data_IF_619639747679
#
_entry.id   IF_619639747679
#
_cell.length_a   1.000
_cell.length_b   1.000
_cell.length_c   1.000
_cell.angle_alpha   90.00
_cell.angle_beta   90.00
_cell.angle_gamma   90.00
#
_symmetry.space_group_name_H-M   'P 1'
#
loop_
_entity.id
_entity.type
_entity.pdbx_description
1 polymer ?
#
# COMPACT_ATOMS: atom_id res chain seq x y z
N UNK A 1 3.62 18.61 26.80
CA UNK A 1 5.24 17.48 26.38
C UNK A 1 4.47 16.71 25.16
N UNK A 2 4.90 16.22 23.96
CA UNK A 2 4.21 15.63 23.52
C UNK A 2 4.68 14.35 23.28
N UNK A 3 3.14 13.65 23.63
CA UNK A 3 3.32 12.11 23.62
C UNK A 3 4.53 11.35 22.81
N UNK A 4 5.33 10.95 23.06
CA UNK A 4 5.94 9.71 21.62
C UNK A 4 5.23 9.08 21.59
N UNK A 5 4.38 8.74 20.29
CA UNK A 5 3.59 7.77 20.07
C UNK A 5 4.56 6.46 20.09
N UNK A 6 4.16 5.37 21.17
CA UNK A 6 5.07 4.29 21.30
C UNK A 6 4.74 3.44 19.91
N UNK A 7 6.46 3.51 19.48
CA UNK A 7 6.77 2.46 18.30
C UNK A 7 5.72 1.41 18.17
N UNK A 8 5.85 0.69 19.13
CA UNK A 8 5.94 -0.42 19.74
C UNK A 8 4.57 -1.30 19.51
N UNK A 9 3.44 -0.28 18.99
CA UNK A 9 2.19 -0.64 18.41
C UNK A 9 2.08 -0.22 17.09
N UNK A 10 2.71 -0.39 16.24
CA UNK A 10 3.42 -0.05 15.01
C UNK A 10 3.60 -1.33 14.45
N UNK A 11 3.63 -2.38 15.06
CA UNK A 11 4.39 -3.62 14.47
C UNK A 11 3.69 -4.12 13.17
N UNK A 12 3.77 -3.64 12.26
CA UNK A 12 3.52 -4.12 10.87
C UNK A 12 4.56 -5.65 10.87
N UNK A 13 4.02 -6.23 11.23
CA UNK A 13 5.33 -8.05 10.81
C UNK A 13 4.29 -8.28 9.46
N UNK A 14 5.40 -8.02 8.30
CA UNK A 14 4.87 -8.39 7.46
C UNK A 14 6.67 -9.08 6.96
N UNK A 15 6.44 -10.44 6.32
CA UNK A 15 7.67 -10.88 5.63
C UNK A 15 6.85 -10.76 4.16
N UNK A 16 8.51 -11.19 3.18
CA UNK A 16 8.16 -11.47 1.85
C UNK A 16 7.15 -12.71 1.22
N UNK A 17 7.24 -12.48 0.61
CA UNK A 17 6.52 -13.80 -0.08
C UNK A 17 7.37 -14.88 -0.65
N UNK A 18 8.58 -14.31 -1.32
CA UNK A 18 9.51 -14.70 -1.99
C UNK A 18 10.63 -15.41 -0.83
N UNK A 19 11.60 -14.58 0.12
CA UNK A 19 12.23 -15.67 0.88
C UNK A 19 12.10 -15.50 2.13
N UNK A 20 10.95 -14.93 2.68
CA UNK A 20 10.36 -14.92 3.95
C UNK A 20 10.96 -14.68 4.79
N UNK A 21 12.09 -13.10 4.51
CA UNK A 21 12.87 -12.44 5.40
C UNK A 21 11.52 -11.11 6.08
N UNK A 22 11.83 -10.89 6.95
CA UNK A 22 11.31 -9.81 7.26
C UNK A 22 11.33 -8.68 6.43
N UNK A 23 9.94 -7.86 6.54
CA UNK A 23 10.08 -6.60 5.23
C UNK A 23 10.43 -5.36 6.52
N UNK A 24 11.18 -4.52 5.83
CA UNK A 24 11.76 -3.00 6.37
C UNK A 24 10.59 -2.29 5.43
N UNK A 25 10.11 -1.69 6.64
CA UNK A 25 8.77 -1.03 5.91
C UNK A 25 9.50 0.38 5.33
N UNK A 26 8.77 0.97 3.94
CA UNK A 26 10.13 1.63 3.47
C UNK A 26 9.27 2.83 3.92
N UNK A 27 9.85 4.41 3.41
CA UNK A 27 9.56 5.57 3.80
C UNK A 27 8.63 5.92 2.78
N UNK A 28 7.40 5.32 2.16
CA UNK A 28 6.73 5.90 1.44
C UNK A 28 5.51 5.90 1.46
N UNK A 29 4.31 6.83 0.51
CA UNK A 29 3.28 7.02 0.62
C UNK A 29 2.06 6.08 1.03
N UNK A 30 1.13 6.29 1.95
CA UNK A 30 0.09 5.11 2.38
C UNK A 30 -0.62 5.03 0.70
N UNK A 31 -1.45 4.37 0.03
CA UNK A 31 -2.54 4.49 -0.91
C UNK A 31 -3.83 3.91 -0.32
N UNK A 32 -4.56 4.44 -0.05
CA UNK A 32 -5.75 4.11 1.02
C UNK A 32 -6.76 3.19 -0.08
N UNK A 33 -7.16 2.86 0.00
CA UNK A 33 -8.07 1.92 -1.07
C UNK A 33 -9.75 2.54 -0.57
N UNK A 34 -9.94 2.58 -2.18
CA UNK A 34 -11.48 2.91 -2.65
C UNK A 34 -12.46 2.75 -2.72
N UNK A 35 -13.32 2.40 -3.12
CA UNK A 35 -14.50 1.64 -3.40
C UNK A 35 -15.46 2.84 -4.35
N UNK A 36 -15.97 2.03 -5.36
CA UNK A 36 -17.20 2.96 -6.37
C UNK A 36 -18.45 2.82 -6.31
N UNK A 37 -18.48 1.38 -5.35
CA UNK A 37 -19.98 0.46 -5.12
C UNK A 37 -20.37 -0.26 -4.24
N UNK A 38 -21.37 -0.51 -3.71
CA UNK A 38 -21.67 -1.01 -2.66
C UNK A 38 -20.88 -2.64 -2.63
N UNK A 39 -20.71 -3.46 -3.65
CA UNK A 39 -20.76 -4.40 -3.93
C UNK A 39 -19.16 -4.41 -3.75
N UNK A 40 -18.48 -3.66 -4.45
CA UNK A 40 -16.71 -3.62 -3.84
C UNK A 40 -16.85 -3.45 -2.62
N UNK A 41 -17.42 -2.62 -1.77
CA UNK A 41 -17.32 -1.83 -0.70
C UNK A 41 -17.36 -3.67 0.26
N UNK A 42 -18.27 -4.05 0.09
CA UNK A 42 -19.17 -5.51 0.91
C UNK A 42 -17.72 -6.53 0.52
N UNK A 43 -17.30 -7.10 -0.71
CA UNK A 43 -16.27 -7.38 -0.91
C UNK A 43 -15.36 -7.54 -0.43
N UNK A 44 -14.83 -6.36 -0.02
CA UNK A 44 -13.90 -6.00 1.06
C UNK A 44 -13.65 -5.48 2.23
N UNK A 45 -14.80 -4.54 2.45
CA UNK A 45 -14.55 -4.35 4.24
C UNK A 45 -15.59 -5.76 4.71
N UNK A 46 -16.16 -6.59 4.10
CA UNK A 46 -16.92 -7.64 4.62
C UNK A 46 -18.59 -7.53 5.26
N UNK A 47 -18.83 -6.00 4.79
CA UNK A 47 -19.90 -5.66 5.70
C UNK A 47 -21.33 -6.16 4.81
N UNK A 48 -22.40 -5.70 5.60
CA UNK A 48 -23.70 -6.07 4.77
C UNK A 48 -24.38 -5.57 3.94
N UNK A 49 -24.75 -6.28 2.98
CA UNK A 49 -25.39 -5.24 1.55
C UNK A 49 -25.82 -4.39 1.66
N UNK A 50 -26.60 -3.87 3.01
CA UNK A 50 -27.55 -2.92 3.45
C UNK A 50 -26.29 -1.58 4.01
N UNK A 51 -25.55 -2.14 4.71
CA UNK A 51 -24.99 -1.17 5.80
C UNK A 51 -23.54 -0.80 4.51
N UNK A 52 -23.27 -1.61 2.78
CA UNK A 52 -22.53 -1.05 1.97
C UNK A 52 -22.70 0.15 1.22
N UNK A 53 -24.26 0.02 0.95
CA UNK A 53 -25.86 0.67 0.17
C UNK A 53 -25.68 2.35 1.35
N UNK A 54 -25.60 1.86 2.35
CA UNK A 54 -25.96 3.13 3.15
C UNK A 54 -24.65 4.06 3.22
N UNK A 55 -23.23 3.75 2.84
CA UNK A 55 -22.18 4.31 2.91
C UNK A 55 -22.13 5.35 1.66
N UNK A 56 -22.81 4.28 0.23
CA UNK A 56 -22.79 4.94 -1.09
C UNK A 56 -24.12 5.97 -1.26
N UNK A 57 -24.96 5.88 -0.19
CA UNK A 57 -26.17 7.01 -0.51
C UNK A 57 -25.88 8.42 -0.48
N UNK A 58 -24.89 8.58 0.53
CA UNK A 58 -24.37 10.32 0.05
C UNK A 58 -22.93 10.57 -0.41
N UNK A 59 -22.60 9.64 -0.96
CA UNK A 59 -20.72 9.76 -1.35
C UNK A 59 -20.98 8.39 -2.79
N UNK A 60 -20.31 8.88 -3.87
CA UNK A 60 -20.05 8.27 -4.71
C UNK A 60 -18.44 7.42 -4.55
N UNK A 61 -17.89 7.77 -3.39
CA UNK A 61 -16.75 6.89 -3.59
C UNK A 61 -16.42 6.60 -2.35
N UNK A 62 -16.37 5.53 -1.70
CA UNK A 62 -16.21 5.26 -0.40
C UNK A 62 -14.63 5.06 0.52
N UNK A 63 -13.90 5.59 0.97
CA UNK A 63 -12.38 5.21 1.15
C UNK A 63 -12.30 4.44 2.22
N UNK A 64 -11.65 3.14 2.47
CA UNK A 64 -11.49 2.23 3.59
C UNK A 64 -9.94 2.54 4.02
N UNK A 65 -9.88 3.49 5.67
CA UNK A 65 -8.58 3.78 5.98
C UNK A 65 -8.05 2.75 6.63
N UNK A 66 -8.99 1.41 6.83
CA UNK A 66 -8.11 0.43 7.30
C UNK A 66 -7.28 -0.18 6.71
N UNK A 67 -7.46 -0.14 5.54
CA UNK A 67 -6.42 -0.46 4.13
C UNK A 67 -6.21 0.20 3.04
N UNK A 68 -4.70 -0.17 2.89
CA UNK A 68 -3.56 1.18 1.74
C UNK A 68 -2.58 0.21 1.55
N UNK A 69 -1.93 0.18 0.49
CA UNK A 69 -1.01 0.04 -0.25
C UNK A 69 0.35 0.68 0.20
N UNK A 70 1.16 0.07 1.06
CA UNK A 70 2.32 0.97 0.81
C UNK A 70 3.60 -0.12 0.46
N UNK A 71 4.77 0.49 -0.01
CA UNK A 71 5.85 0.19 -0.28
C UNK A 71 6.81 -0.17 0.81
N UNK A 72 7.40 -1.65 0.48
CA UNK A 72 8.68 -2.31 1.71
C UNK A 72 9.69 -2.34 0.70
N UNK A 73 10.63 -2.96 1.63
CA UNK A 73 11.97 -3.34 1.03
C UNK A 73 12.09 -4.46 2.21
N UNK A 74 13.01 -5.47 0.97
CA UNK A 74 13.75 -7.07 1.41
C UNK A 74 14.28 -6.72 1.16
N UNK A 75 15.86 -6.90 1.88
CA UNK A 75 17.38 -6.88 1.57
C UNK A 75 17.50 -8.07 0.71
N UNK A 76 17.09 -9.07 0.56
CA UNK A 76 17.32 -10.32 -0.71
C UNK A 76 16.64 -9.33 -1.73
N UNK A 77 15.26 -9.18 -2.10
CA UNK A 77 14.61 -9.29 -3.28
C UNK A 77 14.14 -7.54 -3.66
N UNK A 78 14.60 -6.60 -2.51
CA UNK A 78 14.55 -5.12 -2.89
C UNK A 78 13.18 -4.65 -2.26
N UNK A 79 12.91 -4.13 -3.27
CA UNK A 79 11.15 -3.18 -3.41
C UNK A 79 9.94 -3.98 -3.21
N UNK A 80 8.98 -4.17 -2.49
CA UNK A 80 8.03 -5.06 -2.97
C UNK A 80 6.98 -3.87 -2.30
N UNK A 81 5.83 -4.31 -2.77
CA UNK A 81 3.96 -3.71 -2.58
C UNK A 81 3.23 -4.69 -1.39
N UNK A 82 2.55 -4.13 -0.22
CA UNK A 82 1.99 -4.60 0.29
C UNK A 82 0.51 -4.41 0.81
N UNK A 83 -0.43 -4.61 0.76
CA UNK A 83 -1.50 -4.22 1.08
C UNK A 83 -1.84 -4.98 2.40
N UNK A 84 -1.76 -3.18 3.11
CA UNK A 84 -1.53 -3.57 4.80
C UNK A 84 -3.03 -3.38 4.91
N UNK A 85 -3.70 -4.46 6.53
CA UNK A 85 -4.86 -4.07 6.38
C UNK A 85 -4.51 -4.28 8.16
N UNK A 86 -5.33 -3.16 8.68
CA UNK A 86 -5.84 -2.98 9.97
C UNK A 86 -6.80 -3.59 10.37
N UNK A 87 -6.83 -4.14 11.42
CA UNK A 87 -8.09 -4.75 12.38
C UNK A 87 -8.64 -4.27 13.51
N UNK A 88 -9.67 -4.34 13.84
CA UNK A 88 -10.32 -3.41 15.51
C UNK A 88 -9.16 -3.47 15.89
N UNK A 89 -8.57 -4.28 16.52
CA UNK A 89 -7.25 -4.33 17.58
C UNK A 89 -6.44 -3.44 17.30
N UNK A 90 -6.20 -2.92 16.13
CA UNK A 90 -5.45 -2.46 15.68
C UNK A 90 -3.71 -2.77 15.35
N UNK A 91 -3.99 -3.57 15.08
CA UNK A 91 -2.79 -5.26 14.68
C UNK A 91 -2.97 -4.77 13.15
N UNK A 92 -2.10 -5.30 12.51
CA UNK A 92 -1.88 -4.19 11.00
C UNK A 92 -1.10 -5.77 10.41
N UNK A 93 -2.23 -6.54 9.35
CA UNK A 93 -1.78 -7.83 8.36
C UNK A 93 -1.22 -7.36 7.41
N UNK A 94 -0.40 -8.06 6.60
CA UNK A 94 -0.03 -7.85 5.29
C UNK A 94 -0.12 -8.82 4.24
N UNK A 95 -0.32 -8.39 3.36
CA UNK A 95 -0.72 -9.54 1.71
C UNK A 95 0.12 -8.73 0.57
N UNK A 96 0.38 -9.40 -0.49
CA UNK A 96 1.11 -8.84 -1.49
C UNK A 96 -0.03 -8.34 -2.42
N UNK A 97 0.17 -6.83 -2.77
CA UNK A 97 -0.90 -6.73 -3.48
C UNK A 97 -1.47 -6.99 -4.92
N UNK A 98 -2.73 -7.58 -4.96
CA UNK A 98 -3.02 -7.97 -6.51
C UNK A 98 -3.36 -6.89 -7.10
N UNK A 99 -2.99 -7.27 -8.37
CA UNK A 99 -3.23 -6.20 -9.22
C UNK A 99 -4.74 -5.45 -9.12
N UNK A 100 -6.01 -5.70 -8.81
CA UNK A 100 -7.08 -5.76 -8.78
C UNK A 100 -6.77 -4.07 -7.95
N UNK A 101 -6.61 -4.49 -6.91
CA UNK A 101 -6.56 -3.54 -5.37
C UNK A 101 -5.71 -2.50 -5.90
N UNK A 102 -4.84 -2.47 -6.56
CA UNK A 102 -4.11 -0.99 -7.66
C UNK A 102 -5.03 0.03 -8.19
N UNK A 103 -6.27 -0.62 -8.81
CA UNK A 103 -6.95 0.41 -9.74
C UNK A 103 -7.83 1.13 -8.73
N UNK A 104 -8.09 0.50 -7.51
CA UNK A 104 -9.01 0.88 -6.43
C UNK A 104 -8.24 1.80 -5.54
N UNK A 105 -7.07 2.49 -5.97
CA UNK A 105 -6.34 3.22 -4.78
C UNK A 105 -6.31 4.79 -5.92
N UNK A 106 -6.35 5.86 -5.47
CA UNK A 106 -5.62 7.24 -5.71
C UNK A 106 -5.09 7.76 -6.15
N UNK A 107 -4.69 7.48 -7.20
CA UNK A 107 -3.27 8.77 -7.74
C UNK A 107 -1.93 7.54 -7.72
N UNK A 108 -2.07 6.31 -7.67
CA UNK A 108 -1.43 5.39 -7.48
C UNK A 108 -0.85 4.60 -8.60
N UNK A 109 0.68 4.62 -8.90
CA UNK A 109 1.01 3.67 -10.23
C UNK A 109 1.55 2.34 -9.55
N UNK A 110 0.29 1.16 -10.48
CA UNK A 110 1.10 0.20 -10.46
C UNK A 110 2.32 0.01 -10.81
N UNK A 111 3.25 -0.59 -9.93
CA UNK A 111 4.89 -0.58 -10.02
C UNK A 111 5.16 -1.58 -11.39
N UNK A 112 4.04 -1.94 -11.62
CA UNK A 112 4.95 -3.03 -13.10
C UNK A 112 4.28 -2.45 -14.27
N UNK A 113 3.27 -1.01 -13.96
CA UNK A 113 3.31 -0.13 -15.49
C UNK A 113 3.88 1.09 -15.12
N UNK A 114 5.00 1.26 -16.14
CA UNK A 114 5.00 2.32 -16.54
C UNK A 114 4.36 3.59 -16.29
N UNK A 115 4.14 4.93 -15.69
CA UNK A 115 2.90 5.80 -15.73
C UNK A 115 2.93 6.66 -17.29
N UNK A 116 1.59 6.45 -17.86
CA UNK A 116 1.67 6.63 -19.20
C UNK A 116 1.88 8.20 -19.70
N UNK A 117 2.08 9.36 -18.48
CA UNK A 117 2.03 10.66 -18.59
C UNK A 117 3.54 10.79 -18.25
N UNK A 118 4.30 9.64 -17.77
CA UNK A 118 5.66 10.48 -18.05
C UNK A 118 6.61 9.87 -19.06
N UNK A 119 7.22 10.41 -20.07
CA UNK A 119 8.04 10.13 -21.07
C UNK A 119 9.06 8.91 -20.61
N UNK A 120 9.67 8.02 -21.55
CA UNK A 120 10.49 6.66 -21.66
C UNK A 120 11.70 7.74 -20.93
N UNK A 121 12.26 8.72 -21.52
CA UNK A 121 13.46 9.70 -21.08
C UNK A 121 13.58 10.07 -19.64
N UNK A 122 12.37 10.58 -18.71
CA UNK A 122 12.19 10.83 -17.33
C UNK A 122 11.71 9.03 -16.44
N UNK A 123 11.40 8.20 -17.49
CA UNK A 123 11.62 7.06 -16.65
C UNK A 123 12.76 6.34 -16.29
N UNK A 124 13.57 6.24 -17.16
CA UNK A 124 14.85 5.65 -17.50
C UNK A 124 15.82 6.87 -16.75
N UNK A 125 15.85 7.67 -16.82
CA UNK A 125 16.42 9.05 -15.94
C UNK A 125 16.34 8.52 -14.24
N UNK A 126 15.00 8.36 -13.68
CA UNK A 126 14.45 8.11 -12.54
C UNK A 126 15.16 6.87 -11.89
N UNK A 127 15.77 5.90 -12.71
CA UNK A 127 15.88 4.29 -12.20
C UNK A 127 17.21 4.77 -12.09
N UNK A 128 17.96 5.84 -12.78
CA UNK A 128 19.43 6.24 -12.33
C UNK A 128 19.85 6.64 -11.65
N UNK A 129 19.24 6.51 -10.56
CA UNK A 129 19.35 7.60 -9.20
C UNK A 129 20.06 7.12 -8.12
N UNK A 130 20.13 5.52 -8.05
CA UNK A 130 20.34 4.35 -7.25
C UNK A 130 21.89 4.18 -7.33
N UNK A 131 22.59 4.65 -8.95
CA UNK A 131 23.60 3.79 -9.06
C UNK A 131 25.21 4.55 -8.12
N UNK A 132 25.67 4.00 -7.66
CA UNK A 132 26.75 3.94 -6.93
C UNK A 132 27.02 5.18 -5.87
N UNK A 133 27.17 5.07 -4.94
CA UNK A 133 28.46 5.61 -3.73
C UNK A 133 29.54 4.48 -3.37
N UNK A 134 30.39 4.23 -4.26
CA UNK A 134 31.18 3.32 -4.14
C UNK A 134 32.19 4.04 -3.55
N UNK A 135 32.68 4.61 -2.14
CA UNK A 135 33.70 5.12 -1.57
C UNK A 135 34.54 4.46 -0.93
N UNK A 136 35.36 3.67 -1.20
CA UNK A 136 36.77 3.41 -1.02
C UNK A 136 37.32 4.75 -1.16
N UNK A 137 37.87 5.45 -0.10
CA UNK A 137 39.29 5.54 0.40
C UNK A 137 39.26 6.14 1.53
#
# INVERSE_FOLDING_TARGET
MTRKRNRSLNRVEVHCPVCNTRLWRGCGQKYFIFSSNAEQTRELTGVTKKKATLLHMSTVTWVDRNRWIESFFCPEDGQVWIVCIRDPEGQVSGQIAPRELWQQTTGTLDPSKPNPSVSEFTYRSSRRAGARVDSRY
#
